data_IF_025717593147
#
_entry.id   IF_025717593147
#
_cell.length_a   1.000
_cell.length_b   1.000
_cell.length_c   1.000
_cell.angle_alpha   90.00
_cell.angle_beta   90.00
_cell.angle_gamma   90.00
#
_symmetry.space_group_name_H-M   'P 1'
#
loop_
_entity.id
_entity.type
_entity.pdbx_description
1 polymer ?
#
# COMPACT_ATOMS: atom_id res chain seq x y z
N UNK A 1 -2.70 -10.47 12.02
CA UNK A 1 -1.07 -10.10 12.29
C UNK A 1 0.38 -10.62 11.39
N UNK A 2 0.89 -10.10 10.60
CA UNK A 2 2.19 -9.95 9.84
C UNK A 2 3.64 -10.65 10.96
N UNK A 3 3.91 -11.26 10.52
CA UNK A 3 5.07 -12.13 10.83
C UNK A 3 6.09 -11.83 10.39
N UNK A 4 6.41 -11.95 9.20
CA UNK A 4 7.30 -12.29 8.31
C UNK A 4 7.12 -10.72 6.73
N UNK A 5 8.03 -10.44 6.56
CA UNK A 5 8.69 -9.82 5.04
C UNK A 5 9.20 -10.26 3.90
N UNK A 6 9.75 -10.76 3.13
CA UNK A 6 10.33 -11.26 2.65
C UNK A 6 10.51 -10.31 0.93
N UNK A 7 11.45 -9.66 0.61
CA UNK A 7 11.49 -8.80 -0.89
C UNK A 7 12.77 -9.54 -1.53
N UNK A 8 12.60 -9.67 -3.14
CA UNK A 8 13.79 -9.87 -4.12
C UNK A 8 13.52 -8.77 -4.72
N UNK A 9 14.95 -8.54 -5.16
CA UNK A 9 14.97 -7.11 -6.42
C UNK A 9 13.93 -6.23 -6.77
N UNK A 10 13.65 -5.48 -5.73
CA UNK A 10 12.91 -4.26 -5.83
C UNK A 10 13.34 -3.77 -4.67
N UNK A 11 13.48 -2.42 -5.86
CA UNK A 11 14.40 -1.03 -5.41
C UNK A 11 15.97 -1.48 -5.15
N UNK A 12 16.48 -1.45 -3.84
CA UNK A 12 17.58 -1.12 -3.51
C UNK A 12 18.06 -3.21 -2.83
N UNK A 13 17.11 -2.93 -2.75
CA UNK A 13 17.07 -5.06 -2.33
C UNK A 13 17.43 -6.21 -2.81
N UNK A 14 18.10 -6.86 -3.07
CA UNK A 14 18.61 -7.89 -3.75
C UNK A 14 17.74 -9.00 -3.05
N UNK A 15 17.78 -9.13 -1.77
CA UNK A 15 16.65 -10.43 -1.03
C UNK A 15 17.24 -9.86 0.22
N UNK A 16 15.87 -9.71 1.13
CA UNK A 16 16.04 -9.38 2.59
C UNK A 16 14.83 -10.14 2.86
N UNK A 17 14.92 -10.33 4.61
CA UNK A 17 14.25 -11.45 4.95
C UNK A 17 13.65 -10.74 6.29
N UNK A 18 12.87 -9.94 6.40
CA UNK A 18 12.27 -9.06 7.64
C UNK A 18 11.56 -10.15 9.08
N UNK A 19 11.51 -10.08 10.08
CA UNK A 19 10.74 -10.58 11.35
C UNK A 19 9.74 -9.29 11.58
N UNK A 20 8.26 -9.71 11.66
CA UNK A 20 7.42 -8.92 11.70
C UNK A 20 6.70 -9.01 13.39
N UNK A 21 6.51 -7.97 14.27
CA UNK A 21 5.39 -8.05 15.15
C UNK A 21 4.54 -7.32 15.10
N UNK A 22 3.71 -7.34 16.39
CA UNK A 22 2.63 -6.01 16.71
C UNK A 22 3.17 -4.68 16.52
N UNK A 23 4.24 -4.35 16.39
CA UNK A 23 5.12 -2.96 16.57
C UNK A 23 6.16 -3.12 16.07
N UNK A 24 6.75 -3.06 14.51
CA UNK A 24 8.10 -2.73 13.98
C UNK A 24 8.66 -1.31 13.96
N UNK A 25 10.07 -1.44 14.69
CA UNK A 25 10.48 0.17 14.25
C UNK A 25 11.65 -0.29 13.35
N UNK A 26 11.97 0.35 12.02
CA UNK A 26 12.64 0.79 11.39
C UNK A 26 13.84 1.48 11.86
N UNK A 27 14.83 1.27 12.32
CA UNK A 27 15.91 2.11 12.36
C UNK A 27 17.51 2.28 11.50
N UNK A 28 17.88 3.38 11.03
CA UNK A 28 18.90 3.32 10.29
C UNK A 28 19.24 4.57 9.31
N UNK A 29 20.44 5.18 8.69
CA UNK A 29 20.89 6.32 8.19
C UNK A 29 19.62 6.34 6.87
N UNK A 30 19.95 7.40 6.54
CA UNK A 30 18.78 8.23 5.14
C UNK A 30 19.83 6.95 4.36
N UNK A 31 18.75 6.49 3.27
CA UNK A 31 18.65 6.14 1.88
C UNK A 31 19.15 4.39 2.77
N UNK A 32 18.84 3.53 4.10
CA UNK A 32 19.20 2.00 4.40
C UNK A 32 18.03 1.45 3.80
N UNK A 33 16.77 1.84 3.38
CA UNK A 33 16.10 0.88 2.73
C UNK A 33 14.48 0.93 3.79
N UNK A 34 14.42 1.60 4.59
CA UNK A 34 13.16 1.71 5.47
C UNK A 34 11.96 2.06 4.87
N UNK A 35 12.01 2.90 3.85
CA UNK A 35 10.91 3.07 3.21
C UNK A 35 10.32 2.28 1.92
N UNK A 36 11.81 1.86 1.91
CA UNK A 36 11.75 1.03 0.80
C UNK A 36 10.84 -0.23 1.24
N UNK A 37 11.03 -0.65 2.19
CA UNK A 37 10.32 -2.13 3.19
C UNK A 37 8.74 -2.07 3.01
N UNK A 38 8.54 -0.70 3.51
CA UNK A 38 7.05 -0.54 3.60
C UNK A 38 6.82 -0.22 2.22
N UNK A 39 7.35 0.04 0.99
CA UNK A 39 6.76 0.49 0.10
C UNK A 39 6.37 -1.17 -0.87
N UNK A 40 6.93 -2.29 -0.18
CA UNK A 40 7.15 -3.65 -0.92
C UNK A 40 5.98 -4.01 -0.66
N UNK A 41 6.12 -3.89 0.63
CA UNK A 41 4.48 -4.39 1.56
C UNK A 41 3.40 -3.69 0.72
N UNK A 42 3.21 -2.15 0.81
CA UNK A 42 1.96 -1.68 -0.19
C UNK A 42 1.84 -2.04 -1.72
N UNK A 43 3.18 -2.70 -2.33
CA UNK A 43 2.94 -2.93 -3.67
C UNK A 43 2.34 -4.31 -3.44
N UNK A 44 2.58 -5.48 -2.30
CA UNK A 44 2.18 -6.71 -2.28
C UNK A 44 0.41 -6.66 -2.10
N UNK A 45 0.00 -5.38 -1.21
CA UNK A 45 -1.22 -5.36 -1.02
C UNK A 45 -1.91 -4.76 -2.28
N UNK A 46 -1.24 -3.92 -3.15
CA UNK A 46 -2.07 -3.35 -4.29
C UNK A 46 -2.19 -4.62 -5.32
N UNK A 47 -1.07 -5.63 -5.36
CA UNK A 47 -1.12 -6.97 -6.09
C UNK A 47 -1.80 -7.64 -5.87
N UNK A 48 -2.32 -7.94 -4.66
CA UNK A 48 -3.55 -8.64 -4.12
C UNK A 48 -4.43 -8.46 -4.25
N UNK A 49 -4.98 -7.22 -3.72
CA UNK A 49 -6.57 -6.26 -4.39
C UNK A 49 -6.76 -6.74 -6.11
N UNK A 50 -5.81 -6.27 -6.59
CA UNK A 50 -5.83 -6.50 -8.45
C UNK A 50 -6.36 -8.00 -8.42
N UNK A 51 -5.67 -8.58 -7.90
CA UNK A 51 -5.69 -9.93 -8.28
C UNK A 51 -7.43 -10.75 -7.43
N UNK A 52 -7.71 -10.19 -6.68
CA UNK A 52 -8.66 -10.64 -5.93
C UNK A 52 -10.27 -10.03 -6.76
N UNK A 53 -9.86 -8.56 -7.17
CA UNK A 53 -10.79 -7.79 -8.17
C UNK A 53 -10.57 -8.38 -9.87
N UNK A 54 -9.69 -9.10 -10.36
CA UNK A 54 -9.93 -9.61 -11.45
C UNK A 54 -10.33 -11.08 -11.74
N UNK A 55 -9.40 -11.97 -10.70
CA UNK A 55 -9.92 -13.28 -10.68
C UNK A 55 -10.85 -14.02 -9.55
N UNK A 56 -11.47 -12.99 -8.62
CA UNK A 56 -12.71 -13.51 -8.17
C UNK A 56 -12.55 -14.39 -7.07
N UNK A 57 -11.54 -14.56 -6.57
CA UNK A 57 -11.50 -15.51 -5.83
C UNK A 57 -11.75 -17.23 -6.07
N UNK A 58 -11.94 -17.52 -7.30
CA UNK A 58 -11.65 -18.57 -7.92
C UNK A 58 -10.23 -19.38 -7.71
N UNK A 59 -10.48 -20.98 -7.22
CA UNK A 59 -9.31 -21.95 -7.10
C UNK A 59 -8.86 -21.41 -8.53
N UNK A 60 -7.66 -21.64 -8.33
CA UNK A 60 -6.72 -20.42 -10.09
C UNK A 60 -6.51 -22.21 -11.09
N UNK A 61 -6.80 -21.97 -12.35
CA UNK A 61 -6.28 -22.94 -13.17
C UNK A 61 -4.61 -23.15 -13.25
N UNK A 62 -4.43 -24.20 -13.41
CA UNK A 62 -2.63 -24.28 -13.55
C UNK A 62 -1.97 -23.48 -14.15
N UNK A 63 -2.67 -22.54 -15.23
CA UNK A 63 -2.00 -21.63 -16.36
C UNK A 63 -2.60 -20.20 -15.54
N UNK A 64 -1.66 -19.49 -15.33
CA UNK A 64 -2.36 -17.94 -14.53
C UNK A 64 -1.52 -16.76 -15.29
N UNK A 65 -2.31 -16.37 -16.54
CA UNK A 65 -1.82 -14.95 -16.85
C UNK A 65 -1.43 -13.95 -15.82
N UNK A 66 -0.45 -13.52 -15.44
CA UNK A 66 -0.83 -12.30 -14.49
C UNK A 66 -1.71 -11.23 -14.68
N UNK A 67 -2.23 -10.43 -13.67
CA UNK A 67 -3.25 -9.37 -13.96
C UNK A 67 -2.18 -7.87 -13.88
N UNK A 68 -2.15 -7.20 -15.04
CA UNK A 68 -1.61 -6.03 -14.85
C UNK A 68 -1.79 -5.19 -14.21
N UNK A 69 -1.24 -3.92 -13.53
CA UNK A 69 -1.47 -3.37 -12.92
C UNK A 69 -0.23 -2.17 -13.75
N UNK A 70 -0.58 -0.82 -13.88
CA UNK A 70 -0.44 0.51 -14.07
C UNK A 70 0.68 0.91 -13.03
N UNK A 71 1.51 2.18 -13.21
CA UNK A 71 2.21 2.68 -12.38
C UNK A 71 1.58 3.61 -11.46
N UNK A 72 0.50 3.82 -12.29
CA UNK A 72 -0.84 5.21 -11.74
C UNK A 72 -2.03 4.21 -10.90
N UNK A 73 -1.44 3.00 -10.86
CA UNK A 73 -2.18 2.18 -9.93
C UNK A 73 -1.61 2.05 -8.20
N UNK A 74 -0.37 2.73 -8.24
CA UNK A 74 0.75 3.20 -6.91
C UNK A 74 0.84 3.97 -6.66
N UNK A 75 0.01 4.43 -5.80
CA UNK A 75 -0.09 5.67 -5.29
C UNK A 75 0.52 5.66 -3.96
N UNK A 76 0.83 4.83 -3.30
CA UNK A 76 1.49 4.67 -2.32
C UNK A 76 2.95 4.53 -2.74
N UNK A 77 3.39 4.44 -3.90
CA UNK A 77 4.64 3.90 -4.44
C UNK A 77 4.81 4.84 -5.55
N UNK A 78 5.17 6.18 -5.84
CA UNK A 78 5.05 6.72 -7.00
C UNK A 78 6.36 6.65 -7.65
N UNK A 79 6.45 6.38 -9.01
CA UNK A 79 7.35 6.16 -9.99
C UNK A 79 6.89 6.72 -10.62
N UNK A 80 7.97 7.80 -11.85
CA UNK A 80 7.71 8.10 -13.24
C UNK A 80 7.78 6.82 -14.04
N UNK A 81 8.16 6.15 -13.84
CA UNK A 81 9.00 4.80 -14.35
C UNK A 81 8.87 3.39 -13.90
N UNK A 82 8.16 2.03 -14.75
CA UNK A 82 7.64 0.97 -13.80
C UNK A 82 9.11 0.28 -13.35
N UNK A 83 10.01 0.78 -14.50
CA UNK A 83 11.27 -0.31 -14.45
C UNK A 83 12.70 0.27 -12.97
N UNK A 84 11.77 1.64 -12.59
CA UNK A 84 12.19 2.01 -10.99
C UNK A 84 12.09 1.41 -9.73
N UNK A 85 11.09 0.09 -10.31
CA UNK A 85 10.90 -0.69 -8.82
C UNK A 85 11.63 -2.20 -8.90
N UNK A 86 12.44 -2.21 -9.91
CA UNK A 86 13.84 -3.14 -10.03
C UNK A 86 14.92 -2.73 -9.64
N UNK A 87 15.44 -3.37 -8.74
CA UNK A 87 16.86 -3.26 -8.71
C UNK A 87 17.76 -2.73 -9.71
N UNK A 88 18.34 -1.93 -9.85
CA UNK A 88 19.40 -1.39 -10.67
C UNK A 88 18.76 -1.30 -11.88
N UNK A 89 17.75 -1.03 -11.89
CA UNK A 89 16.60 -0.76 -13.30
C UNK A 89 16.65 -2.11 -14.31
N UNK A 90 17.32 -3.23 -13.39
CA UNK A 90 17.33 -4.44 -14.14
C UNK A 90 16.72 -5.24 -14.23
N UNK A 91 15.91 -4.83 -15.30
CA UNK A 91 14.25 -5.58 -15.80
C UNK A 91 14.59 -7.16 -16.57
N UNK A 92 15.85 -7.22 -17.26
CA UNK A 92 15.51 -8.60 -18.20
C UNK A 92 17.00 -8.85 -17.76
N UNK A 93 17.33 -10.08 -18.22
CA UNK A 93 18.49 -10.51 -18.62
C UNK A 93 18.12 -11.48 -19.84
N UNK A 94 19.80 -11.83 -20.70
CA UNK A 94 19.69 -11.96 -21.45
C UNK A 94 20.98 -13.17 -21.84
N UNK A 95 21.06 -14.34 -22.33
CA UNK A 95 21.72 -15.44 -22.67
C UNK A 95 22.11 -15.13 -23.85
N UNK A 96 23.44 -15.77 -24.46
CA UNK A 96 23.52 -16.52 -25.72
C UNK A 96 23.75 -17.97 -25.53
N UNK A 97 22.86 -18.49 -26.44
CA UNK A 97 22.70 -19.85 -26.52
C UNK A 97 23.24 -20.29 -28.04
N UNK A 98 24.20 -20.97 -27.95
CA UNK A 98 24.77 -21.36 -29.32
C UNK A 98 23.56 -22.57 -29.84
N UNK A 99 22.81 -22.73 -30.68
CA UNK A 99 22.03 -23.89 -31.64
C UNK A 99 22.76 -24.43 -32.23
N UNK A 100 22.02 -26.16 -32.26
CA UNK A 100 22.46 -27.08 -32.47
C UNK A 100 23.13 -26.56 -34.17
N UNK A 101 22.34 -25.60 -35.19
CA UNK A 101 22.65 -25.11 -36.25
C UNK A 101 24.11 -23.84 -36.68
N UNK A 102 24.42 -24.04 -35.43
CA UNK A 102 25.66 -23.13 -35.20
C UNK A 102 25.39 -21.02 -35.16
N UNK A 103 24.16 -21.56 -35.15
CA UNK A 103 23.40 -20.05 -34.82
C UNK A 103 23.61 -19.77 -33.53
N UNK A 104 23.74 -18.27 -33.06
CA UNK A 104 23.82 -17.62 -31.66
C UNK A 104 22.45 -17.09 -31.86
N UNK A 105 21.62 -17.57 -30.59
CA UNK A 105 20.41 -16.83 -30.36
C UNK A 105 20.47 -16.63 -28.73
N UNK A 106 20.09 -15.10 -28.98
CA UNK A 106 20.04 -14.88 -27.78
C UNK A 106 18.78 -15.16 -26.60
N UNK A 107 18.23 -15.70 -25.87
CA UNK A 107 17.29 -15.69 -24.53
C UNK A 107 16.98 -14.58 -24.13
N UNK A 108 15.98 -14.21 -23.87
CA UNK A 108 16.11 -12.98 -22.75
C UNK A 108 14.75 -13.95 -22.06
N UNK A 109 15.17 -13.11 -20.82
CA UNK A 109 14.00 -13.57 -19.63
C UNK A 109 13.69 -12.27 -18.50
N UNK A 110 12.62 -11.99 -18.26
CA UNK A 110 12.36 -11.08 -16.90
C UNK A 110 13.16 -11.55 -15.62
N UNK A 111 13.59 -10.64 -15.20
CA UNK A 111 14.03 -10.28 -13.38
C UNK A 111 12.51 -10.24 -13.01
N UNK A 112 12.35 -10.90 -11.81
CA UNK A 112 10.97 -10.52 -11.29
C UNK A 112 11.53 -9.88 -10.23
N UNK A 113 10.26 -8.89 -9.35
CA UNK A 113 10.59 -8.58 -8.19
C UNK A 113 9.68 -10.12 -7.15
N UNK A 114 10.05 -10.48 -6.32
CA UNK A 114 9.25 -11.24 -5.38
C UNK A 114 9.37 -10.64 -4.01
N UNK A 115 7.75 -10.92 -3.79
CA UNK A 115 7.41 -10.48 -2.20
C UNK A 115 6.86 -11.33 -1.66
N UNK A 116 6.91 -11.92 -0.54
CA UNK A 116 6.17 -12.54 0.28
C UNK A 116 5.85 -12.49 1.63
N UNK A 117 4.38 -12.24 2.18
CA UNK A 117 4.33 -11.93 3.47
C UNK A 117 3.63 -12.86 4.20
N UNK A 118 4.46 -13.24 5.29
CA UNK A 118 3.59 -14.08 6.16
C UNK A 118 2.78 -13.47 7.46
N UNK A 119 1.87 -13.95 7.94
CA UNK A 119 0.92 -13.61 9.19
C UNK A 119 -0.15 -14.67 9.83
N UNK A 120 -0.72 -14.70 10.39
CA UNK A 120 -1.73 -14.95 11.63
C UNK A 120 -2.72 -14.45 11.68
N UNK A 121 -3.61 -15.38 11.04
CA UNK A 121 -5.08 -14.91 11.22
C UNK A 121 -6.02 -15.80 11.81
N UNK A 122 -6.90 -15.43 13.09
CA UNK A 122 -7.37 -16.45 14.02
C UNK A 122 -6.49 -17.99 13.80
N UNK A 123 -6.08 -17.76 15.06
CA UNK A 123 -4.58 -18.53 14.85
C UNK A 123 -3.90 -19.60 13.75
N UNK A 124 -4.64 -19.38 12.48
CA UNK A 124 -4.13 -20.27 11.74
C UNK A 124 -2.80 -19.34 10.87
N UNK A 125 -1.93 -19.48 10.64
CA UNK A 125 -1.26 -19.15 9.83
C UNK A 125 -0.87 -19.49 8.41
N UNK A 126 -0.63 -18.16 7.56
CA UNK A 126 -0.68 -18.26 6.36
C UNK A 126 0.21 -17.60 5.65
N UNK A 127 1.07 -17.89 4.46
CA UNK A 127 2.01 -17.39 3.47
C UNK A 127 1.49 -16.90 2.43
N UNK A 128 1.47 -15.52 1.70
CA UNK A 128 1.07 -15.14 0.32
C UNK A 128 2.21 -14.59 -0.56
N UNK A 129 2.99 -15.69 -1.31
CA UNK A 129 3.73 -14.54 -2.43
C UNK A 129 3.32 -13.90 -3.56
N UNK A 130 3.78 -12.95 -3.88
CA UNK A 130 3.30 -12.52 -4.99
C UNK A 130 4.76 -12.34 -6.20
N UNK A 131 4.75 -12.58 -7.37
CA UNK A 131 5.79 -12.42 -8.24
C UNK A 131 5.39 -11.12 -9.19
N UNK A 132 6.30 -10.09 -9.34
CA UNK A 132 6.09 -9.10 -10.77
C UNK A 132 6.75 -9.02 -11.68
N UNK A 133 6.50 -9.01 -12.80
CA UNK A 133 7.17 -9.65 -14.45
C UNK A 133 6.87 -7.82 -14.93
N UNK A 134 7.74 -6.94 -15.37
CA UNK A 134 8.23 -6.33 -16.19
C UNK A 134 7.72 -6.39 -17.48
N UNK A 135 6.97 -5.31 -18.10
CA UNK A 135 6.09 -5.52 -19.44
C UNK A 135 6.50 -3.97 -20.08
N UNK A 136 6.18 -2.78 -19.30
CA UNK A 136 6.73 -1.64 -20.02
C UNK A 136 7.06 -0.86 -19.08
N UNK A 137 7.62 0.75 -19.39
CA UNK A 137 8.00 1.71 -18.41
C UNK A 137 6.51 1.97 -17.89
N UNK A 138 4.96 1.48 -17.98
CA UNK A 138 4.15 1.93 -17.97
C UNK A 138 3.48 1.22 -17.57
N UNK A 139 3.72 -0.12 -17.11
CA UNK A 139 2.78 -1.51 -16.75
C UNK A 139 3.66 -2.76 -15.92
N UNK A 140 3.32 -3.48 -15.08
CA UNK A 140 4.24 -4.96 -15.27
C UNK A 140 2.84 -5.79 -14.71
N UNK A 141 3.57 -6.84 -15.03
CA UNK A 141 2.28 -7.79 -14.12
C UNK A 141 2.72 -8.57 -13.22
N UNK A 142 1.52 -8.53 -12.22
CA UNK A 142 1.45 -9.27 -10.69
C UNK A 142 0.62 -10.85 -10.76
N UNK A 143 1.03 -12.06 -10.09
CA UNK A 143 0.38 -12.96 -10.31
C UNK A 143 1.26 -13.73 -8.41
N UNK A 144 0.37 -14.87 -8.16
CA UNK A 144 1.49 -15.46 -7.42
C UNK A 144 2.46 -15.76 -7.74
N UNK A 145 3.58 -16.29 -6.64
CA UNK A 145 4.86 -16.78 -6.82
C UNK A 145 4.76 -17.67 -7.28
N UNK A 146 5.84 -18.35 -8.30
CA UNK A 146 6.12 -19.35 -8.74
C UNK A 146 6.43 -20.75 -7.49
N UNK A 147 6.25 -21.67 -7.83
CA UNK A 147 7.22 -23.00 -7.30
C UNK A 147 8.50 -23.04 -7.70
N UNK A 148 9.18 -23.00 -6.07
CA UNK A 148 10.61 -23.60 -6.42
C UNK A 148 10.74 -24.92 -7.23
N UNK A 149 11.58 -24.79 -8.36
CA UNK A 149 11.81 -25.33 -9.33
C UNK A 149 11.46 -24.65 -11.01
N UNK A 150 10.56 -23.65 -10.53
CA UNK A 150 9.89 -23.31 -11.97
C UNK A 150 10.85 -21.54 -12.16
N UNK A 151 11.39 -21.16 -11.06
CA UNK A 151 11.70 -20.05 -10.93
C UNK A 151 12.42 -19.51 -12.11
N UNK A 152 13.08 -20.09 -13.30
CA UNK A 152 13.34 -20.14 -14.43
C UNK A 152 12.59 -20.82 -15.50
N UNK A 153 12.63 -19.67 -16.55
CA UNK A 153 11.89 -20.50 -17.99
C UNK A 153 10.84 -19.85 -18.47
N UNK A 154 9.79 -20.53 -19.37
CA UNK A 154 9.00 -19.94 -19.79
C UNK A 154 7.32 -20.12 -18.56
N UNK A 155 6.69 -18.62 -18.17
CA UNK A 155 5.92 -18.61 -17.62
C UNK A 155 4.46 -19.63 -18.04
N UNK A 156 4.29 -19.94 -19.41
CA UNK A 156 3.76 -20.93 -19.49
C UNK A 156 3.07 -22.43 -18.96
N UNK A 157 4.94 -22.86 -18.49
CA UNK A 157 5.02 -23.62 -18.00
C UNK A 157 5.36 -23.88 -16.56
N UNK A 158 5.05 -22.90 -16.14
CA UNK A 158 5.49 -22.64 -14.33
C UNK A 158 3.76 -22.84 -13.15
N UNK A 159 4.62 -23.60 -12.78
CA UNK A 159 3.43 -23.72 -11.55
C UNK A 159 3.68 -22.77 -10.12
N UNK A 160 2.44 -22.43 -10.13
CA UNK A 160 2.34 -21.12 -9.11
C UNK A 160 1.97 -21.44 -7.66
N UNK A 161 2.21 -20.82 -6.70
CA UNK A 161 1.69 -21.09 -5.38
C UNK A 161 0.21 -20.55 -5.14
N UNK A 162 -0.83 -21.01 -4.36
CA UNK A 162 -2.11 -20.65 -3.93
C UNK A 162 -2.04 -19.45 -2.95
N UNK A 163 -3.12 -18.04 -3.60
CA UNK A 163 -2.95 -17.28 -2.76
C UNK A 163 -4.38 -18.13 -1.36
N UNK A 164 -3.38 -18.00 -0.29
CA UNK A 164 -4.24 -18.43 0.77
C UNK A 164 -6.07 -17.88 0.59
N UNK A 165 -6.98 -18.64 1.51
CA UNK A 165 -8.36 -18.74 1.33
C UNK A 165 -8.78 -17.78 2.05
N UNK A 166 -7.99 -17.64 3.06
CA UNK A 166 -8.51 -16.55 4.10
C UNK A 166 -8.24 -14.80 4.10
N UNK A 167 -7.64 -15.04 2.72
CA UNK A 167 -7.04 -13.23 2.12
C UNK A 167 -7.89 -13.36 0.72
N UNK A 168 -8.30 -14.17 0.36
CA UNK A 168 -9.37 -14.25 -0.89
C UNK A 168 -10.95 -13.82 0.12
N UNK A 169 -11.42 -14.12 0.69
CA UNK A 169 -13.04 -14.28 1.72
C UNK A 169 -13.25 -13.13 2.14
N UNK A 170 -14.16 -12.36 1.17
CA UNK A 170 -14.60 -10.79 2.15
C UNK A 170 -15.35 -10.92 3.58
N UNK A 171 -15.58 -12.45 3.87
CA UNK A 171 -16.10 -12.40 5.17
C UNK A 171 -15.52 -12.44 6.20
N UNK A 172 -14.19 -12.62 6.13
CA UNK A 172 -13.08 -12.22 7.11
C UNK A 172 -12.64 -10.13 7.67
N UNK A 173 -12.43 -10.29 8.42
CA UNK A 173 -11.30 -9.10 8.85
C UNK A 173 -10.21 -9.27 7.66
N UNK A 174 -10.14 -9.00 6.84
CA UNK A 174 -8.81 -8.84 5.52
C UNK A 174 -8.09 -8.36 6.19
N UNK A 175 -6.85 -8.42 5.24
CA UNK A 175 -5.18 -7.51 5.83
C UNK A 175 -5.63 -5.74 4.97
N UNK A 176 -5.55 -5.07 6.18
CA UNK A 176 -5.67 -3.66 5.23
C UNK A 176 -4.18 -3.21 5.77
N UNK A 177 -3.86 -2.47 4.63
CA UNK A 177 -2.03 -1.99 4.03
C UNK A 177 -2.51 -0.74 4.24
N UNK A 178 -2.17 0.51 4.97
CA UNK A 178 -2.28 1.99 5.06
C UNK A 178 -1.02 2.21 4.64
N UNK A 179 -0.53 3.06 3.97
CA UNK A 179 0.83 3.31 3.67
C UNK A 179 0.81 4.89 4.05
N UNK A 180 1.02 5.23 5.17
CA UNK A 180 1.61 6.62 4.97
C UNK A 180 2.65 7.42 5.03
N UNK A 181 3.33 7.59 3.84
CA UNK A 181 4.09 9.00 3.53
C UNK A 181 4.54 9.83 4.56
N UNK A 182 5.65 10.41 4.56
CA UNK A 182 6.43 11.00 5.28
C UNK A 182 5.74 12.57 5.51
N UNK A 183 4.69 12.73 6.11
CA UNK A 183 4.26 13.88 6.46
C UNK A 183 5.48 15.17 6.13
N UNK A 184 5.48 16.02 5.15
CA UNK A 184 5.62 17.47 4.94
C UNK A 184 4.94 18.39 5.35
N UNK A 185 4.67 18.65 7.20
CA UNK A 185 3.40 19.78 7.15
C UNK A 185 2.32 19.76 6.67
N UNK A 186 0.98 20.00 7.60
CA UNK A 186 0.01 20.66 7.27
C UNK A 186 0.08 22.08 6.13
N UNK A 187 -0.54 21.94 5.13
CA UNK A 187 -1.03 23.23 4.09
C UNK A 187 -1.67 24.12 5.03
N UNK A 188 -1.07 25.47 5.08
CA UNK A 188 -2.44 26.83 5.53
C UNK A 188 -3.28 26.63 5.31
N UNK A 189 -3.81 26.47 4.27
CA UNK A 189 -4.77 26.45 3.24
C UNK A 189 -5.09 25.31 2.04
N UNK A 190 -6.06 24.53 2.23
CA UNK A 190 -6.32 23.71 1.07
C UNK A 190 -7.88 23.61 0.73
N UNK A 191 -7.27 23.97 -0.76
CA UNK A 191 -8.57 23.99 -1.62
C UNK A 191 -9.13 22.62 -1.90
N UNK A 192 -10.59 22.50 -2.42
CA UNK A 192 -11.39 21.57 -3.00
C UNK A 192 -10.82 21.05 -4.19
N UNK A 193 -9.75 19.42 -3.97
CA UNK A 193 -9.51 19.40 -5.07
C UNK A 193 -10.12 17.70 -6.16
N UNK A 194 -10.21 17.72 -7.03
CA UNK A 194 -10.59 16.80 -7.52
C UNK A 194 -10.08 15.31 -7.38
N UNK A 195 -10.87 14.08 -7.65
CA UNK A 195 -9.89 12.93 -7.18
C UNK A 195 -8.88 12.60 -7.93
N UNK A 196 -8.58 12.85 -9.04
CA UNK A 196 -6.82 12.61 -9.84
C UNK A 196 -5.84 13.28 -9.04
N UNK A 197 -5.87 14.39 -8.78
CA UNK A 197 -5.54 15.84 -8.38
C UNK A 197 -4.86 14.80 -7.24
N UNK A 198 -6.35 14.38 -5.91
CA UNK A 198 -6.18 14.13 -4.37
C UNK A 198 -4.99 13.32 -4.56
N UNK A 199 -5.07 12.15 -5.17
CA UNK A 199 -4.31 10.58 -5.98
C UNK A 199 -2.96 10.94 -6.49
N UNK A 200 -2.47 11.71 -7.15
CA UNK A 200 -1.38 12.39 -7.55
C UNK A 200 -0.69 13.16 -6.42
N UNK A 201 -1.06 13.90 -5.58
CA UNK A 201 -0.66 14.18 -4.90
C UNK A 201 -0.19 13.25 -3.28
N UNK A 202 -0.97 12.61 -3.27
CA UNK A 202 -0.87 11.12 -1.98
C UNK A 202 0.41 10.33 -2.70
N UNK A 203 0.39 10.35 -4.36
CA UNK A 203 1.15 9.59 -5.10
C UNK A 203 2.57 10.62 -4.93
N UNK A 204 2.87 11.41 -4.67
CA UNK A 204 3.72 12.36 -4.43
C UNK A 204 3.85 12.40 -3.34
N UNK A 205 4.07 11.77 -2.13
CA UNK A 205 4.56 11.95 -0.89
C UNK A 205 3.84 12.57 -0.04
N UNK A 206 2.99 13.63 -0.71
CA UNK A 206 2.33 15.60 -0.13
C UNK A 206 0.76 14.82 0.32
N UNK A 207 0.75 13.76 1.05
CA UNK A 207 -0.70 13.17 1.42
C UNK A 207 -1.27 14.70 2.74
N UNK A 208 -0.62 15.73 3.28
CA UNK A 208 -0.29 16.50 4.33
C UNK A 208 -1.51 17.63 3.38
N UNK A 209 -1.10 17.78 2.19
CA UNK A 209 -1.76 18.81 1.50
C UNK A 209 -3.12 18.63 1.02
N UNK A 210 -3.41 17.26 1.48
CA UNK A 210 -4.44 16.69 0.69
C UNK A 210 -5.33 16.37 2.07
N UNK A 211 -5.18 16.38 3.49
CA UNK A 211 -5.75 15.85 4.45
C UNK A 211 -7.32 15.94 4.72
N UNK A 212 -7.75 17.56 4.59
CA UNK A 212 -8.97 18.32 4.42
C UNK A 212 -9.50 17.63 3.83
N UNK A 213 -8.86 17.64 2.05
CA UNK A 213 -9.79 16.95 0.93
C UNK A 213 -10.67 15.72 1.50
N UNK A 214 -9.59 14.43 2.02
CA UNK A 214 -9.85 13.23 2.39
C UNK A 214 -10.96 13.30 3.54
N UNK A 215 -10.63 14.35 4.12
CA UNK A 215 -11.74 14.31 5.33
C UNK A 215 -12.71 14.49 5.07
N UNK A 216 -12.94 15.85 4.29
CA UNK A 216 -14.12 16.33 3.37
C UNK A 216 -15.09 15.36 2.72
N UNK A 217 -14.28 14.51 2.06
CA UNK A 217 -14.74 13.28 0.98
C UNK A 217 -15.52 12.34 1.99
N UNK A 218 -14.41 11.94 3.06
CA UNK A 218 -15.49 10.70 3.97
C UNK A 218 -16.46 10.99 4.43
N UNK A 219 -16.65 12.26 4.90
CA UNK A 219 -17.86 13.15 5.60
C UNK A 219 -18.93 13.08 4.52
N UNK A 220 -18.93 13.74 3.15
CA UNK A 220 -19.43 14.28 2.48
C UNK A 220 -20.10 12.56 1.77
N UNK A 221 -19.84 11.52 1.95
CA UNK A 221 -20.09 9.86 1.38
C UNK A 221 -21.53 9.72 1.47
N UNK A 222 -22.84 9.66 0.96
CA UNK A 222 -23.51 9.30 0.88
C UNK A 222 -24.07 7.96 1.46
N UNK A 223 -23.25 6.98 1.34
CA UNK A 223 -24.09 5.74 1.52
C UNK A 223 -23.01 5.64 3.58
N UNK A 224 -21.73 5.64 4.02
CA UNK A 224 -21.12 5.66 5.04
C UNK A 224 -20.91 6.65 5.16
N UNK A 225 -20.84 7.91 5.02
CA UNK A 225 -20.24 9.03 5.86
C UNK A 225 -20.52 9.69 6.91
N UNK A 226 -21.52 9.75 7.65
CA UNK A 226 -21.66 9.84 9.41
C UNK A 226 -21.09 8.72 10.00
N UNK A 227 -20.99 7.14 9.58
CA UNK A 227 -20.51 5.99 10.56
C UNK A 227 -19.04 6.54 10.67
N UNK A 228 -18.37 6.57 9.54
CA UNK A 228 -16.88 6.62 9.07
C UNK A 228 -16.73 7.87 9.40
N UNK A 229 -16.97 9.14 9.34
CA UNK A 229 -16.77 9.86 10.31
C UNK A 229 -16.92 10.18 11.86
N UNK A 230 -17.60 9.71 12.82
CA UNK A 230 -17.80 9.18 13.59
C UNK A 230 -16.88 8.48 14.21
N UNK A 231 -16.32 7.25 13.38
CA UNK A 231 -15.53 6.59 13.79
C UNK A 231 -14.08 7.13 13.66
N UNK A 232 -13.85 7.82 12.90
CA UNK A 232 -12.57 8.92 13.09
C UNK A 232 -12.64 9.59 14.30
N UNK A 233 -13.70 10.55 14.51
CA UNK A 233 -13.90 11.08 15.78
C UNK A 233 -13.75 10.75 16.98
N UNK A 234 -13.68 9.33 17.18
CA UNK A 234 -13.78 8.56 18.08
C UNK A 234 -12.23 8.03 18.33
N UNK A 235 -11.71 7.97 17.35
CA UNK A 235 -10.43 7.69 17.27
C UNK A 235 -9.52 8.70 17.61
N UNK A 236 -9.59 9.85 17.18
CA UNK A 236 -8.62 11.35 17.34
C UNK A 236 -9.28 11.79 19.19
N UNK A 237 -10.17 11.66 19.14
CA UNK A 237 -10.21 11.91 20.57
C UNK A 237 -10.00 10.56 21.99
N UNK A 238 -9.82 9.48 21.04
CA UNK A 238 -9.27 8.11 21.82
C UNK A 238 -7.47 8.60 22.01
N UNK A 239 -7.10 9.30 20.96
CA UNK A 239 -5.72 9.31 20.85
C UNK A 239 -4.77 10.52 21.21
N UNK A 240 -5.72 12.08 21.17
CA UNK A 240 -5.24 13.25 21.47
C UNK A 240 -5.84 13.78 22.12
N UNK A 241 -6.78 13.16 22.60
CA UNK A 241 -8.23 13.91 23.79
C UNK A 241 -8.74 15.00 23.36
N UNK A 242 -8.71 15.37 22.15
CA UNK A 242 -9.61 16.60 21.14
C UNK A 242 -10.52 15.88 20.44
N UNK A 243 -11.71 16.70 20.52
CA UNK A 243 -13.03 16.72 19.60
C UNK A 243 -12.55 17.15 18.08
N UNK A 244 -12.64 16.53 17.10
CA UNK A 244 -13.08 17.21 15.65
C UNK A 244 -13.76 17.55 15.07
N UNK A 245 -14.09 18.84 14.64
CA UNK A 245 -15.41 19.14 14.00
C UNK A 245 -15.68 18.46 12.97
N UNK A 246 -16.50 18.45 11.66
CA UNK A 246 -16.66 18.34 10.57
C UNK A 246 -16.00 19.58 9.62
N UNK A 247 -15.73 18.67 8.91
CA UNK A 247 -15.09 19.46 7.79
C UNK A 247 -15.77 20.51 7.05
N UNK A 248 -15.60 22.09 6.59
CA UNK A 248 -16.49 22.89 5.86
C UNK A 248 -15.85 23.47 4.96
N UNK A 249 -17.00 22.94 3.47
CA UNK A 249 -16.56 23.74 2.36
C UNK A 249 -17.05 25.34 2.29
N UNK A 250 -16.10 26.02 2.40
CA UNK A 250 -16.07 27.14 2.17
C UNK A 250 -16.66 28.32 0.95
N UNK A 251 -17.66 27.94 0.02
CA UNK A 251 -17.74 28.02 -1.31
C UNK A 251 -17.18 29.84 -1.98
N UNK A 252 -17.49 30.72 -1.04
CA UNK A 252 -16.26 31.92 -1.44
C UNK A 252 -14.75 31.48 -1.50
N UNK A 253 -14.45 30.86 -1.04
CA UNK A 253 -12.83 30.77 -0.64
C UNK A 253 -12.31 29.95 -1.91
N UNK A 254 -13.56 28.73 -1.73
CA UNK A 254 -13.21 27.28 -2.45
C UNK A 254 -12.23 26.73 -1.51
N UNK A 255 -12.45 26.74 -0.23
CA UNK A 255 -11.06 26.10 0.91
C UNK A 255 -12.19 24.97 1.45
N UNK A 256 -11.31 23.76 1.97
CA UNK A 256 -12.05 23.16 3.29
C UNK A 256 -11.46 23.92 4.66
N UNK A 257 -11.81 23.87 5.51
CA UNK A 257 -11.71 24.28 6.75
C UNK A 257 -12.08 23.04 7.86
N UNK A 258 -11.17 22.99 8.76
CA UNK A 258 -10.93 22.00 9.59
C UNK A 258 -11.07 22.56 11.52
N UNK A 259 -11.53 22.46 11.86
CA UNK A 259 -11.67 23.09 13.70
C UNK A 259 -11.48 21.61 14.73
N UNK A 260 -10.80 22.24 15.83
CA UNK A 260 -11.11 20.82 16.52
C UNK A 260 -11.34 22.08 18.12
N UNK A 261 -11.75 21.31 19.06
CA UNK A 261 -11.77 21.74 20.32
C UNK A 261 -11.20 20.63 21.61
N UNK A 262 -10.67 21.11 22.68
CA UNK A 262 -10.06 20.57 23.60
C UNK A 262 -11.56 19.65 24.54
N UNK A 263 -11.42 18.48 24.83
CA UNK A 263 -12.50 18.15 25.23
C UNK A 263 -12.40 18.43 26.62
N UNK A 264 -13.60 19.36 27.07
CA UNK A 264 -13.49 20.16 28.30
C UNK A 264 -13.18 19.22 29.31
N UNK A 265 -12.16 18.63 30.32
CA UNK A 265 -12.50 17.79 31.28
C UNK A 265 -13.73 17.99 32.25
N UNK A 266 -14.63 16.88 32.56
CA UNK A 266 -15.16 17.16 33.53
C UNK A 266 -14.70 18.02 34.72
N UNK A 267 -15.08 19.30 34.89
CA UNK A 267 -14.90 20.13 35.66
C UNK A 267 -15.22 18.96 37.04
N UNK A 268 -14.52 18.32 38.29
CA UNK A 268 -14.50 17.74 39.78
C UNK A 268 -14.95 18.87 40.17
N UNK A 269 -16.35 19.08 40.47
CA UNK A 269 -16.86 20.33 41.31
C UNK A 269 -16.43 20.40 42.40
N UNK A 270 -15.64 21.50 42.96
CA UNK A 270 -15.01 22.59 44.08
C UNK A 270 -15.68 24.17 44.04
N UNK A 271 -16.98 23.94 44.36
CA UNK A 271 -17.23 25.51 44.69
C UNK A 271 -16.55 25.92 45.93
N UNK A 272 -16.00 26.96 45.46
CA UNK A 272 -15.26 27.82 46.61
C UNK A 272 -15.39 29.53 46.25
N UNK A 273 -16.87 29.46 46.61
CA UNK A 273 -17.07 30.79 46.76
C UNK A 273 -16.18 32.11 47.37
N UNK A 274 -15.51 33.21 46.39
CA UNK A 274 -15.34 34.37 47.61
C UNK A 274 -15.64 35.32 46.23
N UNK A 275 -16.90 36.49 47.15
CA UNK A 275 -17.01 37.71 46.62
C UNK A 275 -15.70 38.80 47.36
N UNK A 276 -14.86 39.68 46.77
CA UNK A 276 -14.56 40.79 47.04
C UNK A 276 -14.58 41.49 46.27
N UNK A 277 -15.14 42.52 45.93
CA UNK A 277 -14.70 44.17 45.67
C UNK A 277 -13.96 44.70 44.39
#
# INVERSE_FOLDING_TARGET
MLTRLQIRNFKRFDDIDVELGQSVVFIGPNNSGKTTALQALSLWDIGLKKWKEKKGGKSSPKKRPGVTLNRRDLNAVPIPSASLLWKDLHVREGQQIVTQDKGKKTQTWNIRIDIIVDGVIQDKAWSCGLEFDYLNEESFACRPLRLPGHEEGNVRDAEFSSIPDVLLKNSTPGIKVAYLPPMSGLADQEFLKQQGEIDFLIGQGQTAQVLRNLCHRVYTDEEKGESAWKEIQEKIVSLFGVELHPPEYIAERGEIVMRYSEKSGEESGEKSGKKSE
#
